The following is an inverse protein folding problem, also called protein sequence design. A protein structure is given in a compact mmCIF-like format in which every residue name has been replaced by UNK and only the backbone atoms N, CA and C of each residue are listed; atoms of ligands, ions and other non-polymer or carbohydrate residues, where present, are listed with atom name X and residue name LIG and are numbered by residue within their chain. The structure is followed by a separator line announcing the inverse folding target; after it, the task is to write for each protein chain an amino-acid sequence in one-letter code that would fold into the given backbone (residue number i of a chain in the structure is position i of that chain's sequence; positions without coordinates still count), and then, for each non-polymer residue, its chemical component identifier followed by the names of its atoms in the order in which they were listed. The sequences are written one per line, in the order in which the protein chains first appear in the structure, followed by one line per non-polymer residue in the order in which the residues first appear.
data_IF_182433706106
#
_entry.id   IF_182433706106
#
_cell.length_a   1.000
_cell.length_b   1.000
_cell.length_c   1.000
_cell.angle_alpha   90.00
_cell.angle_beta   90.00
_cell.angle_gamma   90.00
#
_symmetry.space_group_name_H-M   'P 1'
#
loop_
_entity.id
_entity.type
_entity.pdbx_description
1 polymer ?
#
# COMPACT_ATOMS: atom_id res chain seq x y z
N UNK A 1 -2.02 -5.64 11.39
CA UNK A 1 -2.39 -6.61 11.08
C UNK A 1 -2.25 -7.46 12.64
N UNK A 2 -3.30 -8.51 12.38
CA UNK A 2 -3.47 -9.39 14.09
C UNK A 2 -3.03 -10.85 13.45
N UNK A 3 -2.47 -11.96 13.98
CA UNK A 3 -2.03 -13.58 13.73
C UNK A 3 -2.94 -14.25 15.01
N UNK A 4 -3.93 -15.26 14.10
CA UNK A 4 -4.43 -15.82 15.45
C UNK A 4 -4.13 -17.12 15.80
N UNK A 5 -4.16 -17.61 16.85
CA UNK A 5 -3.34 -19.07 16.91
C UNK A 5 -3.13 -19.85 16.07
N UNK A 6 -4.17 -19.99 15.35
CA UNK A 6 -4.32 -20.94 14.03
C UNK A 6 -3.40 -20.29 13.00
N UNK A 7 -2.85 -19.41 13.11
CA UNK A 7 -2.28 -18.91 11.77
C UNK A 7 -3.06 -17.82 10.93
N UNK A 8 -4.02 -17.41 11.01
CA UNK A 8 -5.00 -16.98 10.29
C UNK A 8 -4.75 -15.24 10.68
N UNK A 9 -4.41 -14.80 9.47
CA UNK A 9 -4.29 -13.17 9.19
C UNK A 9 -5.58 -12.34 9.28
N UNK A 10 -5.70 -11.63 9.95
CA UNK A 10 -6.69 -10.59 9.98
C UNK A 10 -6.09 -9.03 9.87
N UNK A 11 -6.76 -8.41 9.14
CA UNK A 11 -6.86 -6.84 9.21
C UNK A 11 -7.37 -6.13 10.39
N UNK A 12 -7.03 -5.89 11.10
CA UNK A 12 -7.24 -5.20 12.43
C UNK A 12 -6.67 -3.45 12.35
N UNK A 13 -7.49 -2.32 13.49
CA UNK A 13 -7.01 -1.45 13.26
C UNK A 13 -7.09 -0.40 12.03
N UNK A 14 -8.80 -0.03 12.40
CA UNK A 14 -9.55 0.73 10.98
C UNK A 14 -9.73 2.28 11.95
N UNK A 15 -9.02 2.74 12.92
CA UNK A 15 -9.03 3.69 12.67
C UNK A 15 -8.51 5.48 12.66
N UNK A 16 -7.99 4.65 10.97
CA UNK A 16 -7.72 5.90 9.85
C UNK A 16 -8.49 5.87 8.77
N UNK A 17 -9.13 4.39 8.85
CA UNK A 17 -9.38 3.99 7.81
C UNK A 17 -11.03 4.92 7.30
N UNK A 18 -11.31 5.43 6.08
CA UNK A 18 -12.17 6.43 4.98
C UNK A 18 -13.00 5.78 4.51
N UNK A 19 -14.09 5.87 4.69
CA UNK A 19 -15.31 5.79 3.37
C UNK A 19 -14.79 6.40 2.09
N UNK A 20 -14.72 5.70 1.15
CA UNK A 20 -14.34 6.67 -0.28
C UNK A 20 -15.48 6.70 -0.75
N UNK A 21 -16.56 7.89 0.01
CA UNK A 21 -17.97 8.82 -0.22
C UNK A 21 -17.43 10.07 -0.83
N UNK A 22 -17.90 10.22 -2.07
CA UNK A 22 -17.39 11.59 -2.58
C UNK A 22 -17.31 13.31 -1.33
N UNK A 23 -17.78 13.19 -0.44
CA UNK A 23 -18.22 14.24 1.03
C UNK A 23 -16.94 13.89 1.65
N UNK A 24 -16.28 13.67 1.93
CA UNK A 24 -15.34 13.55 3.58
C UNK A 24 -13.39 13.23 3.08
N UNK A 25 -12.62 14.02 2.94
CA UNK A 25 -11.59 13.98 2.72
C UNK A 25 -10.92 15.26 3.27
N UNK A 26 -11.62 15.86 3.78
CA UNK A 26 -10.89 17.05 5.89
C UNK A 26 -9.87 16.28 6.48
N UNK A 27 -9.90 15.36 6.78
CA UNK A 27 -9.04 14.73 7.68
C UNK A 27 -7.49 15.01 8.13
N UNK A 28 -7.08 16.16 7.78
CA UNK A 28 -5.80 16.54 7.88
C UNK A 28 -5.06 16.41 9.24
N UNK A 29 -4.96 15.53 9.57
CA UNK A 29 -3.90 15.69 10.14
C UNK A 29 -2.75 14.42 10.04
N UNK A 30 -1.51 14.93 10.21
CA UNK A 30 -0.12 13.66 9.79
C UNK A 30 0.27 13.09 11.26
N UNK A 31 -0.70 11.92 11.58
CA UNK A 31 -0.86 11.05 12.39
C UNK A 31 -1.09 9.92 11.99
N UNK A 32 0.52 9.66 12.06
CA UNK A 32 0.74 7.68 11.49
C UNK A 32 2.34 8.07 11.28
N UNK A 33 2.56 6.54 11.58
CA UNK A 33 4.04 6.50 11.47
C UNK A 33 3.96 6.45 9.79
N UNK A 34 5.18 7.47 9.70
CA UNK A 34 5.23 7.96 7.68
C UNK A 34 5.67 6.88 6.78
N UNK A 35 6.05 5.21 7.50
CA UNK A 35 6.73 4.48 6.74
C UNK A 35 6.06 3.70 5.95
N UNK A 36 4.59 3.85 5.70
CA UNK A 36 3.54 3.19 4.84
C UNK A 36 2.51 3.86 4.03
N UNK A 37 2.98 5.24 4.37
CA UNK A 37 2.33 6.37 3.42
C UNK A 37 2.65 6.44 1.99
N UNK A 38 1.25 6.53 1.03
CA UNK A 38 2.14 6.36 -0.58
C UNK A 38 2.09 7.91 -0.25
N UNK A 39 3.08 8.33 -1.76
CA UNK A 39 3.28 9.63 -1.79
C UNK A 39 2.00 10.43 -2.27
N UNK A 40 0.80 9.83 -2.97
CA UNK A 40 -0.13 10.89 -3.49
C UNK A 40 -0.66 11.19 -1.81
N UNK A 41 -0.42 10.20 -0.85
CA UNK A 41 -1.28 10.91 0.70
C UNK A 41 -0.22 11.70 1.60
N UNK A 42 0.96 11.44 1.35
CA UNK A 42 2.36 12.60 1.60
C UNK A 42 1.97 14.37 0.94
N UNK A 43 1.67 14.24 0.01
CA UNK A 43 1.43 15.55 -1.43
C UNK A 43 -0.16 16.11 -0.96
N UNK A 44 -1.12 15.37 -0.14
CA UNK A 44 -2.36 15.69 0.05
C UNK A 44 -3.33 15.44 -1.22
N UNK A 45 -2.95 14.54 -2.28
CA UNK A 45 -3.32 14.30 -3.52
C UNK A 45 -4.73 13.81 -3.86
N UNK A 46 -4.93 12.99 -2.57
CA UNK A 46 -6.05 12.09 -2.30
C UNK A 46 -5.77 11.05 -1.77
N UNK A 47 -6.50 10.10 -1.15
CA UNK A 47 -6.37 8.79 -0.20
C UNK A 47 -6.82 7.64 -1.53
N UNK A 48 -6.67 6.89 -1.68
CA UNK A 48 -7.55 5.74 -2.80
C UNK A 48 -7.01 4.17 -2.61
N UNK A 49 -7.80 3.01 -3.03
CA UNK A 49 -7.42 1.59 -3.05
C UNK A 49 -6.37 1.89 -3.37
N UNK A 50 -5.12 2.68 -4.12
CA UNK A 50 -3.90 2.55 -4.92
C UNK A 50 -3.18 2.62 -3.64
N UNK A 51 -3.46 3.18 -3.02
CA UNK A 51 -2.90 3.86 -1.79
C UNK A 51 -2.51 2.91 -0.38
N UNK A 52 -3.38 2.07 -0.48
CA UNK A 52 -3.56 0.65 0.41
C UNK A 52 -2.62 -0.35 -0.01
N UNK A 53 -2.37 -0.45 -1.43
CA UNK A 53 -1.36 -1.39 -2.32
C UNK A 53 0.21 -1.03 -1.84
N UNK A 54 0.36 0.03 -1.73
CA UNK A 54 1.74 0.50 -1.54
C UNK A 54 1.71 0.58 0.24
N UNK A 55 0.90 0.77 0.89
CA UNK A 55 0.90 0.36 2.26
C UNK A 55 1.24 -1.18 2.31
N UNK A 56 1.08 -2.53 1.48
CA UNK A 56 0.57 -3.69 1.50
C UNK A 56 2.12 -4.01 1.22
N UNK A 57 2.53 -3.01 0.26
CA UNK A 57 4.29 -3.41 -0.35
C UNK A 57 4.91 -3.21 0.41
N UNK A 58 4.89 -1.79 1.55
CA UNK A 58 5.73 -1.40 2.69
C UNK A 58 5.35 -2.62 3.56
N UNK A 59 4.66 -3.16 4.32
CA UNK A 59 4.24 -4.11 5.32
C UNK A 59 4.65 -5.92 4.40
N UNK A 60 5.21 -5.53 3.45
CA UNK A 60 5.55 -6.98 2.84
C UNK A 60 7.61 -6.82 3.20
N UNK A 61 7.78 -5.62 3.45
CA UNK A 61 9.34 -5.69 3.56
C UNK A 61 9.44 -5.85 4.63
N UNK A 62 8.34 -4.96 5.30
CA UNK A 62 8.35 -5.01 7.23
C UNK A 62 8.53 -6.50 7.54
N UNK A 63 7.67 -7.67 7.05
CA UNK A 63 7.83 -8.60 7.34
C UNK A 63 8.79 -9.59 6.68
N UNK A 64 9.68 -9.28 5.96
CA UNK A 64 10.90 -9.74 5.28
C UNK A 64 12.01 -9.85 6.23
N UNK A 65 12.19 -8.37 6.64
CA UNK A 65 13.13 -7.23 7.61
C UNK A 65 12.94 -7.20 9.00
N UNK A 66 11.97 -7.46 9.46
CA UNK A 66 11.10 -7.00 10.74
C UNK A 66 11.21 -5.47 10.93
N UNK A 67 11.40 -4.35 9.86
CA UNK A 67 11.76 -3.14 9.76
C UNK A 67 11.02 -2.81 8.37
N UNK A 68 9.70 -1.53 8.59
CA UNK A 68 9.16 -0.77 7.62
C UNK A 68 10.75 -0.26 6.28
N UNK A 69 10.33 -0.14 5.26
CA UNK A 69 11.20 0.71 4.07
C UNK A 69 11.59 2.02 5.19
N UNK A 70 12.68 2.60 4.85
CA UNK A 70 13.24 4.25 5.72
C UNK A 70 13.23 4.25 7.25
N UNK A 71 13.04 2.67 7.73
CA UNK A 71 12.96 2.97 9.31
C UNK A 71 14.19 3.24 9.71
N UNK A 72 15.21 3.60 9.31
CA UNK A 72 16.86 4.09 9.86
C UNK A 72 16.75 5.63 10.07
N UNK A 73 15.65 6.51 8.95
CA UNK A 73 15.01 7.68 8.82
C UNK A 73 14.42 8.26 9.96
N UNK A 74 14.71 9.64 10.23
CA UNK A 74 13.20 10.53 10.77
C UNK A 74 12.12 10.38 10.02
N UNK A 75 11.35 10.87 10.75
CA UNK A 75 9.93 10.89 9.73
C UNK A 75 9.67 12.14 8.98
N UNK A 76 10.67 13.06 8.96
CA UNK A 76 10.76 14.20 8.04
C UNK A 76 11.67 13.61 7.19
N UNK A 77 12.84 13.39 6.78
CA UNK A 77 13.47 12.99 5.75
C UNK A 77 12.54 11.80 4.63
N UNK A 78 12.37 10.46 5.67
CA UNK A 78 11.14 9.26 5.41
C UNK A 78 10.43 9.79 4.57
N UNK A 79 9.48 11.07 4.76
CA UNK A 79 8.75 11.84 3.73
C UNK A 79 9.16 11.78 2.64
N UNK A 80 10.26 12.95 2.73
CA UNK A 80 10.55 13.34 1.63
C UNK A 80 11.56 12.40 0.63
N UNK A 81 12.00 11.49 1.14
CA UNK A 81 12.43 9.86 0.58
C UNK A 81 11.27 9.07 -0.41
N UNK A 82 10.38 8.75 0.50
CA UNK A 82 8.88 8.54 -0.52
C UNK A 82 8.34 9.20 -1.63
N UNK A 83 8.17 10.82 -1.61
CA UNK A 83 8.45 10.94 -2.28
C UNK A 83 9.44 11.21 -3.61
N UNK A 84 10.58 11.62 -3.28
CA UNK A 84 11.57 11.83 -4.72
C UNK A 84 11.91 10.39 -4.56
N UNK A 85 12.22 9.14 -4.31
CA UNK A 85 12.96 7.78 -4.86
C UNK A 85 12.05 6.91 -5.47
N UNK A 86 12.41 6.89 -6.32
CA UNK A 86 11.11 5.72 -7.34
C UNK A 86 10.61 4.58 -6.73
N UNK A 87 11.24 4.04 -6.06
CA UNK A 87 10.79 3.35 -5.29
C UNK A 87 10.92 3.28 -3.75
N UNK A 88 10.31 2.58 -2.29
CA UNK A 88 11.30 1.96 -1.14
C UNK A 88 12.13 1.26 -1.27
N UNK A 89 13.55 1.12 -0.38
CA UNK A 89 14.16 0.03 -0.95
C UNK A 89 13.69 -0.72 -0.55
N UNK A 90 14.29 -2.07 -1.68
CA UNK A 90 14.10 -3.33 -1.90
C UNK A 90 14.83 -4.33 -1.23
N UNK A 91 14.86 -4.83 -0.04
CA UNK A 91 16.07 -6.14 0.20
C UNK A 91 16.89 -6.82 -0.58
N UNK A 92 18.05 -6.72 -0.98
CA UNK A 92 18.72 -7.69 -1.52
C UNK A 92 18.74 -9.28 -1.01
N UNK A 93 18.92 -10.20 -2.27
CA UNK A 93 18.30 -11.68 -2.14
C UNK A 93 17.45 -12.30 -2.05
N UNK A 94 16.35 -11.60 -2.72
CA UNK A 94 14.78 -11.84 -2.55
C UNK A 94 14.49 -12.21 -3.92
N UNK A 95 13.57 -13.55 -4.16
CA UNK A 95 13.15 -14.02 -5.21
C UNK A 95 12.89 -12.89 -6.82
N UNK A 96 12.53 -13.20 -7.85
CA UNK A 96 12.36 -12.26 -9.09
C UNK A 96 10.48 -12.10 -8.39
N UNK A 97 10.14 -12.88 -8.29
CA UNK A 97 8.62 -13.09 -7.97
C UNK A 97 8.46 -12.02 -6.91
N UNK A 98 8.85 -12.46 -5.34
CA UNK A 98 8.65 -11.12 -4.85
C UNK A 98 9.36 -9.45 -4.85
N UNK A 99 10.40 -9.85 -5.53
CA UNK A 99 10.79 -8.35 -5.99
C UNK A 99 9.89 -8.08 -7.15
N UNK A 100 9.78 -8.60 -8.14
CA UNK A 100 8.52 -7.75 -9.07
C UNK A 100 7.36 -7.67 -8.51
N UNK A 101 6.80 -8.65 -7.35
CA UNK A 101 5.65 -8.15 -6.74
C UNK A 101 5.19 -6.74 -5.84
N UNK A 102 6.72 -6.62 -5.31
CA UNK A 102 7.06 -4.86 -4.59
C UNK A 102 7.33 -3.68 -5.65
N UNK A 103 7.57 -4.44 -6.44
CA UNK A 103 7.73 -3.07 -7.73
C UNK A 103 6.13 -2.80 -8.36
N UNK A 104 5.32 -3.67 -8.40
CA UNK A 104 4.04 -3.89 -8.83
C UNK A 104 3.31 -2.47 -7.39
N UNK A 105 3.81 -3.17 -6.44
CA UNK A 105 2.73 -2.44 -5.30
C UNK A 105 3.89 -0.85 -5.20
N UNK A 106 4.95 -0.70 -5.58
CA UNK A 106 5.88 0.65 -5.66
C UNK A 106 5.61 1.60 -6.53
N UNK A 107 4.72 1.15 -7.82
CA UNK A 107 4.60 2.27 -8.78
C UNK A 107 3.78 3.50 -8.13
N UNK A 108 4.33 4.55 -8.45
CA UNK A 108 4.10 6.33 -8.26
C UNK A 108 3.48 6.29 -9.57
N UNK A 109 1.90 6.99 -8.88
CA UNK A 109 0.58 7.80 -9.48
C UNK A 109 1.32 8.80 -10.19
N UNK A 110 1.73 9.23 -11.35
CA UNK A 110 1.72 10.77 -12.02
C UNK A 110 0.22 11.16 -12.23
N UNK A 111 -0.06 12.50 -11.36
CA UNK A 111 -0.78 13.46 -11.51
C UNK A 111 -0.83 14.17 -12.58
N UNK A 112 -0.90 14.34 -13.61
CA UNK A 112 -1.13 15.13 -14.54
C UNK A 112 -2.22 16.29 -14.16
N UNK A 113 -1.41 17.27 -14.33
CA UNK A 113 -1.70 18.29 -13.88
C UNK A 113 -2.27 19.35 -15.66
N UNK A 114 -3.39 19.03 -15.59
CA UNK A 114 -4.34 19.25 -16.50
C UNK A 114 -4.33 20.96 -17.16
N UNK A 115 -3.29 21.30 -17.79
CA UNK A 115 -2.78 22.57 -17.89
C UNK A 115 -3.79 23.47 -17.75
N UNK A 116 -3.60 24.21 -16.23
CA UNK A 116 -4.95 25.53 -16.19
C UNK A 116 -4.37 26.77 -16.02
N UNK A 117 -4.41 27.35 -17.54
CA UNK A 117 -4.66 28.51 -17.75
C UNK A 117 -6.22 29.20 -17.93
N UNK A 118 -6.43 29.46 -16.79
CA UNK A 118 -7.24 30.26 -16.36
C UNK A 118 -7.92 30.24 -14.84
N UNK A 119 -7.88 31.16 -14.51
CA UNK A 119 -8.66 31.84 -12.85
C UNK A 119 -10.11 32.01 -12.76
N UNK A 120 -10.56 30.63 -11.95
CA UNK A 120 -12.20 30.86 -11.44
C UNK A 120 -11.88 29.52 -10.59
N UNK A 121 -11.77 29.57 -9.48
CA UNK A 121 -12.02 28.97 -8.27
C UNK A 121 -12.57 27.68 -7.72
N UNK A 122 -12.94 26.90 -9.16
CA UNK A 122 -13.31 25.47 -8.67
C UNK A 122 -12.58 24.70 -9.41
N UNK A 123 -11.54 24.30 -8.57
CA UNK A 123 -10.53 23.40 -8.94
C UNK A 123 -10.50 22.61 -7.74
N UNK A 124 -11.49 22.60 -6.26
CA UNK A 124 -11.46 21.44 -5.53
C UNK A 124 -12.67 20.77 -5.35
N UNK A 125 -12.62 20.15 -6.50
CA UNK A 125 -13.10 19.11 -6.62
C UNK A 125 -11.96 18.19 -7.49
N UNK A 126 -11.23 18.49 -5.91
CA UNK A 126 -10.31 16.10 -6.32
C UNK A 126 -11.21 15.76 -7.43
N UNK A 127 -10.14 15.55 -8.51
CA UNK A 127 -10.33 14.78 -9.58
C UNK A 127 -10.10 13.29 -8.53
N UNK A 128 -11.17 12.23 -8.31
CA UNK A 128 -11.10 10.99 -8.14
C UNK A 128 -10.00 10.60 -8.77
N UNK A 129 -9.15 9.44 -7.57
CA UNK A 129 -7.99 8.57 -7.82
C UNK A 129 -8.06 7.81 -9.31
N UNK A 130 -8.42 8.24 -10.22
CA UNK A 130 -8.87 7.79 -11.26
C UNK A 130 -7.61 7.06 -12.01
N UNK A 131 -6.75 8.27 -11.88
CA UNK A 131 -5.40 7.79 -12.50
C UNK A 131 -4.56 6.89 -11.14
N UNK A 132 -4.59 6.39 -10.81
CA UNK A 132 -3.53 4.98 -9.69
C UNK A 132 -4.04 3.83 -10.24
N UNK A 133 -4.37 3.70 -11.76
CA UNK A 133 -3.95 2.11 -12.23
C UNK A 133 -2.70 2.12 -12.56
N UNK A 134 -1.65 2.84 -12.34
CA UNK A 134 -0.46 2.04 -12.77
C UNK A 134 -0.06 1.26 -11.60
N UNK A 135 -0.74 1.41 -10.25
CA UNK A 135 -0.71 0.02 -9.55
C UNK A 135 -1.73 -0.53 -9.70
N UNK A 136 -1.61 -2.30 -9.57
CA UNK A 136 -2.61 -3.52 -9.88
C UNK A 136 -3.72 -2.89 -8.57
N UNK A 137 -5.03 -3.52 -9.05
CA UNK A 137 -5.86 -3.36 -7.62
C UNK A 137 -5.34 -4.42 -6.80
N UNK A 138 -5.94 -4.79 -5.76
CA UNK A 138 -6.22 -5.99 -5.13
C UNK A 138 -6.17 -7.10 -5.47
N UNK A 139 -7.54 -7.41 -6.37
CA UNK A 139 -7.54 -8.42 -6.98
C UNK A 139 -6.92 -9.13 -8.08
N UNK A 140 -6.19 -8.25 -8.85
CA UNK A 140 -5.13 -8.02 -9.60
C UNK A 140 -3.64 -8.58 -8.83
N UNK A 141 -2.99 -8.20 -8.10
CA UNK A 141 -2.26 -8.40 -7.15
C UNK A 141 -2.48 -9.60 -5.95
N UNK A 142 -3.18 -10.18 -6.15
CA UNK A 142 -3.35 -11.30 -5.32
C UNK A 142 -3.38 -12.41 -6.70
N UNK A 143 -2.90 -12.14 -8.08
CA UNK A 143 -3.73 -13.02 -8.95
C UNK A 143 -1.59 -13.01 -9.22
N UNK A 144 -0.74 -12.69 -8.68
CA UNK A 144 0.52 -12.74 -8.84
C UNK A 144 1.37 -13.87 -8.49
N UNK A 145 2.00 -14.56 -9.67
CA UNK A 145 3.06 -15.99 -9.58
C UNK A 145 3.04 -15.78 -7.96
N UNK A 146 3.82 -14.85 -7.77
CA UNK A 146 4.57 -14.64 -6.02
C UNK A 146 3.55 -15.51 -5.14
N UNK A 147 1.94 -14.80 -4.93
CA UNK A 147 0.76 -14.99 -3.94
C UNK A 147 0.08 -16.27 -4.26
N UNK A 148 0.65 -16.69 -5.53
CA UNK A 148 -0.28 -18.21 -6.06
C UNK A 148 0.36 -19.10 -5.89
N UNK A 149 2.12 -19.16 -6.13
CA UNK A 149 3.31 -20.10 -5.39
C UNK A 149 2.84 -20.21 -4.12
N UNK A 150 2.75 -19.41 -2.78
CA UNK A 150 2.75 -19.65 -1.97
C UNK A 150 1.66 -20.52 -1.47
N UNK A 151 0.23 -20.06 -1.73
CA UNK A 151 -1.02 -20.52 -2.02
C UNK A 151 -1.71 -22.11 -1.98
N UNK A 152 -0.58 -22.36 -3.21
CA UNK A 152 -0.51 -24.34 -3.37
C UNK A 152 0.38 -24.64 -2.20
N UNK A 153 1.20 -24.31 -1.52
CA UNK A 153 2.40 -24.98 -0.65
C UNK A 153 1.45 -24.80 0.53
N UNK A 154 0.87 -23.65 1.51
CA UNK A 154 -0.08 -23.73 2.68
C UNK A 154 -1.30 -24.31 2.38
N UNK A 155 -2.15 -25.06 0.77
CA UNK A 155 -3.02 -25.85 1.38
C UNK A 155 -2.61 -27.62 1.51
N UNK A 156 -1.02 -27.81 1.46
CA UNK A 156 -1.24 -29.02 1.84
C UNK A 156 -1.19 -29.16 3.70
N UNK A 157 -0.89 -27.81 4.44
CA UNK A 157 -0.67 -27.53 5.65
C UNK A 157 -2.22 -27.31 6.63
N UNK A 158 -3.13 -26.84 5.43
CA UNK A 158 -4.52 -26.76 6.22
C UNK A 158 -5.20 -28.03 6.01
N UNK A 159 -5.39 -29.16 6.50
CA UNK A 159 -6.08 -30.02 6.61
C UNK A 159 -7.12 -30.11 7.78
N UNK A 160 -7.94 -30.35 7.39
CA UNK A 160 -8.96 -29.75 8.47
C UNK A 160 -9.07 -31.51 9.35
N UNK A 161 -7.99 -31.13 10.23
CA UNK A 161 -7.91 -32.10 11.93
C UNK A 161 -9.22 -31.48 12.37
N UNK A 162 -10.19 -32.79 12.27
CA UNK A 162 -10.97 -32.50 13.53
C UNK A 162 -12.50 -33.30 12.83
N UNK A 163 -12.60 -34.46 12.27
CA UNK A 163 -13.60 -35.16 11.80
C UNK A 163 -13.75 -36.27 13.33
N UNK A 164 -14.57 -35.06 14.43
CA UNK A 164 -14.97 -35.91 15.31
C UNK A 164 -16.12 -37.22 14.89
N UNK A 165 -15.58 -38.60 15.55
CA UNK A 165 -16.45 -39.46 14.87
C UNK A 165 -17.50 -39.12 16.50
#
# INVERSE_FOLDING_TARGET
MIVTFQGLVKLADFGVATKLTEADVNTHSVVGTPYWMAPEVIEMSGVCAASDIWSVGCTVIELLTCVPPYYDLQPMPALFRIVQDEHPPIPDGLSADITDFLRQCFKKVKFSYCDFISAELVCIIMLPCNDARLRPDAKTLLSHPWIQNYRRILQPSLSPSGAIR
#
